data_IF_446013563680
#
_entry.id   IF_446013563680
#
_cell.length_a   1.000
_cell.length_b   1.000
_cell.length_c   1.000
_cell.angle_alpha   90.00
_cell.angle_beta   90.00
_cell.angle_gamma   90.00
#
_symmetry.space_group_name_H-M   'P 1'
#
loop_
_entity.id
_entity.type
_entity.pdbx_description
1 polymer ?
#
# COMPACT_ATOMS: atom_id res chain seq x y z
N UNK A 1 -10.21 8.14 -5.87
CA UNK A 1 -9.48 7.42 -4.38
C UNK A 1 -9.87 6.49 -3.72
N UNK A 2 -11.05 5.94 -4.39
CA UNK A 2 -11.26 4.34 -4.30
C UNK A 2 -10.52 3.50 -4.96
N UNK A 3 -10.08 3.89 -6.30
CA UNK A 3 -9.04 2.70 -7.10
C UNK A 3 -7.77 2.57 -5.92
N UNK A 4 -6.89 3.84 -5.05
CA UNK A 4 -6.00 3.32 -4.83
C UNK A 4 -5.96 2.18 -3.83
N UNK A 5 -7.12 2.74 -2.80
CA UNK A 5 -7.20 1.25 -2.08
C UNK A 5 -7.43 -0.08 -2.63
N UNK A 6 -8.17 0.08 -3.38
CA UNK A 6 -8.18 -1.37 -4.36
C UNK A 6 -6.84 -2.07 -4.94
N UNK A 7 -5.88 -0.73 -5.38
CA UNK A 7 -4.81 -0.95 -6.35
C UNK A 7 -4.17 -1.78 -4.54
N UNK A 8 -4.08 -1.46 -3.36
CA UNK A 8 -2.68 -1.49 -1.84
C UNK A 8 -3.75 -2.61 -1.52
N UNK A 9 -5.08 -2.95 -1.81
CA UNK A 9 -5.68 -3.94 -0.90
C UNK A 9 -5.16 -5.49 -2.20
N UNK A 10 -4.96 -5.14 -3.89
CA UNK A 10 -4.65 -6.60 -4.44
C UNK A 10 -3.15 -6.35 -4.25
N UNK A 11 -2.31 -5.96 -3.88
CA UNK A 11 -0.71 -5.83 -3.63
C UNK A 11 -0.06 -4.86 -3.22
N UNK A 12 1.32 -5.18 -3.61
CA UNK A 12 2.40 -4.31 -2.79
C UNK A 12 2.92 -3.71 -3.39
N UNK A 13 2.03 -2.36 -3.45
CA UNK A 13 2.44 -0.87 -4.59
C UNK A 13 3.59 0.26 -4.09
N UNK A 14 4.14 0.51 -4.54
CA UNK A 14 5.26 2.18 -4.12
C UNK A 14 4.44 3.14 -4.61
N UNK A 15 4.54 4.30 -4.13
CA UNK A 15 4.37 5.09 -4.22
C UNK A 15 4.25 5.72 -6.04
N UNK A 16 5.92 5.49 -6.40
CA UNK A 16 5.68 6.12 -8.07
C UNK A 16 4.59 4.50 -9.05
N UNK A 17 4.39 3.61 -8.54
CA UNK A 17 3.38 2.35 -9.12
C UNK A 17 2.25 2.93 -9.07
N UNK A 18 1.81 3.20 -7.48
CA UNK A 18 0.25 4.38 -7.74
C UNK A 18 -0.14 5.45 -8.63
N UNK A 19 1.40 6.23 -8.77
CA UNK A 19 0.91 7.26 -9.65
C UNK A 19 1.01 6.89 -11.48
N UNK A 20 1.77 6.27 -11.67
CA UNK A 20 1.75 5.25 -12.64
C UNK A 20 0.65 5.17 -13.45
N UNK A 21 -0.20 4.01 -12.39
CA UNK A 21 -1.37 2.86 -12.22
C UNK A 21 -2.31 3.98 -12.27
N UNK A 22 -2.33 4.91 -11.49
CA UNK A 22 -3.47 5.71 -12.09
C UNK A 22 -3.32 7.26 -12.21
N UNK A 23 -2.36 6.94 -13.04
CA UNK A 23 -1.93 8.26 -14.31
C UNK A 23 -2.17 9.78 -13.42
N UNK A 24 -1.56 9.90 -12.01
CA UNK A 24 -1.84 10.89 -11.36
C UNK A 24 -0.26 11.28 -10.79
N UNK A 25 0.08 12.46 -10.83
CA UNK A 25 1.57 12.68 -10.17
C UNK A 25 1.29 12.40 -8.52
N UNK A 26 3.12 12.35 -7.84
CA UNK A 26 2.93 11.99 -6.90
C UNK A 26 2.45 12.43 -5.47
N UNK A 27 2.59 14.07 -5.36
CA UNK A 27 1.75 14.74 -4.46
C UNK A 27 0.34 14.41 -4.67
N UNK A 28 -0.17 14.11 -5.75
CA UNK A 28 -1.79 13.44 -5.53
C UNK A 28 -1.97 11.86 -4.64
N UNK A 29 -1.03 10.96 -5.27
CA UNK A 29 -0.72 9.74 -4.43
C UNK A 29 -0.59 10.45 -2.88
N UNK A 30 -0.08 11.07 -2.25
CA UNK A 30 0.59 11.58 -1.06
C UNK A 30 -1.01 11.92 -0.29
N UNK A 31 -1.44 12.80 -0.97
CA UNK A 31 -2.57 13.31 -0.71
C UNK A 31 -4.21 11.93 -0.41
N UNK A 32 -3.99 11.29 -1.20
CA UNK A 32 -5.05 10.48 -1.27
C UNK A 32 -4.70 9.43 -0.21
N UNK A 33 -3.37 8.73 0.15
CA UNK A 33 -2.94 7.76 1.08
C UNK A 33 -3.46 8.69 2.93
N UNK A 34 -2.86 10.17 2.83
CA UNK A 34 -2.94 10.94 4.02
C UNK A 34 -4.60 10.64 3.96
N UNK A 35 -5.60 11.23 2.66
CA UNK A 35 -7.12 11.42 2.96
C UNK A 35 -7.92 9.77 3.83
N UNK A 36 -6.93 8.74 2.76
CA UNK A 36 -7.30 7.37 3.23
C UNK A 36 -7.05 7.09 4.60
N UNK A 37 -5.88 7.38 5.24
CA UNK A 37 -5.91 7.35 6.91
C UNK A 37 -6.62 8.13 7.50
N UNK A 38 -6.76 9.06 7.14
CA UNK A 38 -8.07 10.02 7.88
C UNK A 38 -9.60 9.28 7.94
N UNK A 39 -9.92 8.66 7.24
CA UNK A 39 -10.91 7.97 6.89
C UNK A 39 -11.41 6.55 7.38
N UNK A 40 -9.79 6.55 8.53
CA UNK A 40 -9.99 4.85 9.01
C UNK A 40 -9.11 4.16 8.23
N UNK A 41 -8.40 4.10 7.14
CA UNK A 41 -8.03 3.35 6.70
C UNK A 41 -6.35 2.80 6.99
N UNK A 42 -6.21 1.83 7.48
CA UNK A 42 -4.70 1.76 8.47
C UNK A 42 -3.42 1.54 7.15
N UNK A 43 -3.08 2.39 6.54
CA UNK A 43 -2.17 2.43 5.26
C UNK A 43 -1.05 2.50 5.92
N UNK A 44 -0.40 1.50 5.93
CA UNK A 44 1.16 1.11 6.08
C UNK A 44 2.40 1.00 4.73
N UNK A 45 3.79 1.75 5.52
CA UNK A 45 4.56 1.68 4.74
C UNK A 45 5.05 1.21 5.01
N UNK A 46 5.50 0.01 4.30
CA UNK A 46 6.20 -1.15 4.39
C UNK A 46 7.26 -1.82 3.49
N UNK A 47 8.18 -2.26 4.25
CA UNK A 47 9.57 -2.46 3.05
C UNK A 47 9.69 -4.15 2.61
N UNK A 48 9.22 -4.31 1.22
CA UNK A 48 8.88 -6.02 0.93
C UNK A 48 9.72 -5.81 -0.12
N UNK A 49 11.14 -7.04 0.23
CA UNK A 49 11.91 -7.29 -1.01
C UNK A 49 12.98 -6.68 -1.13
N UNK A 50 12.98 -5.56 -0.37
CA UNK A 50 14.28 -4.24 -0.71
C UNK A 50 13.25 -2.92 -0.80
N UNK A 51 12.27 -3.06 -1.83
CA UNK A 51 11.36 -1.94 -1.99
C UNK A 51 10.10 -1.00 -1.06
N UNK A 52 9.87 -0.21 -0.72
CA UNK A 52 8.58 0.74 -0.34
C UNK A 52 7.33 0.26 -0.98
N UNK A 53 6.50 -0.32 -0.50
CA UNK A 53 5.56 -0.18 -0.79
C UNK A 53 3.92 0.00 0.34
N UNK A 54 3.02 0.29 0.08
CA UNK A 54 2.10 0.68 0.76
C UNK A 54 1.53 -0.76 1.23
N UNK A 55 0.41 -1.05 2.58
CA UNK A 55 0.17 -2.20 2.87
C UNK A 55 -1.01 -1.54 3.18
N UNK A 56 -2.40 -2.16 3.44
CA UNK A 56 -3.57 -2.20 4.78
C UNK A 56 -2.96 -2.92 5.66
N UNK A 57 -3.20 -2.33 6.77
CA UNK A 57 -2.90 -3.02 8.04
C UNK A 57 -4.00 -4.65 8.13
N UNK A 58 -5.19 -4.78 7.86
CA UNK A 58 -5.85 -5.44 7.99
C UNK A 58 -5.20 -7.29 6.37
N UNK A 59 -4.40 -6.20 5.71
CA UNK A 59 -3.40 -7.36 4.73
C UNK A 59 -2.25 -8.13 5.45
N UNK A 60 -1.40 -7.32 6.22
CA UNK A 60 -0.11 -7.62 7.18
C UNK A 60 -0.19 -8.69 7.61
N UNK A 61 -1.30 -8.52 8.12
CA UNK A 61 -1.83 -9.95 9.36
C UNK A 61 -1.59 -11.30 8.41
N UNK A 62 -1.89 -11.05 7.16
CA UNK A 62 -1.88 -12.07 6.10
C UNK A 62 -1.54 -13.14 5.31
N UNK A 63 -0.27 -12.33 5.57
CA UNK A 63 1.42 -12.00 5.07
C UNK A 63 1.82 -13.42 5.83
N UNK A 64 1.82 -14.47 5.22
CA UNK A 64 2.77 -15.73 5.50
C UNK A 64 3.99 -15.83 5.74
N UNK A 65 4.12 -15.29 7.73
CA UNK A 65 5.91 -14.78 7.78
C UNK A 65 6.25 -16.13 7.55
N UNK A 66 7.72 -16.31 6.99
CA UNK A 66 8.35 -18.17 6.38
C UNK A 66 8.31 -19.02 7.48
N UNK A 67 7.60 -19.96 6.62
CA UNK A 67 7.93 -21.23 7.18
C UNK A 67 9.64 -21.39 7.64
N UNK A 68 10.38 -21.70 8.18
CA UNK A 68 11.58 -22.20 8.34
C UNK A 68 11.46 -22.54 9.91
N UNK A 69 11.79 -23.78 10.24
CA UNK A 69 12.48 -25.22 9.50
C UNK A 69 12.77 -26.08 10.71
N UNK A 70 12.45 -26.84 10.90
CA UNK A 70 12.97 -28.14 11.75
C UNK A 70 14.75 -28.30 12.22
#
# INVERSE_FOLDING_TARGET
>A
MARVLDSIQGGCYSTPGLAAALDVSMPTISRYIHALRRRGHPIRAVRHGGRWCYKVASDIQNSPSGHGGR
#
